data_IF_834416824353
#
_entry.id   IF_834416824353
#
_cell.length_a   1.000
_cell.length_b   1.000
_cell.length_c   1.000
_cell.angle_alpha   90.00
_cell.angle_beta   90.00
_cell.angle_gamma   90.00
#
_symmetry.space_group_name_H-M   'P 1'
#
loop_
_entity.id
_entity.type
_entity.pdbx_description
1 polymer ?
#
# COMPACT_ATOMS: atom_id res chain seq x y z
N UNK A 1 42.52 -0.38 -14.47
CA UNK A 1 40.68 -0.84 -14.57
C UNK A 1 40.07 -0.65 -13.17
N UNK A 2 39.44 -0.74 -12.35
CA UNK A 2 38.68 -1.49 -11.51
C UNK A 2 37.52 -0.20 -10.54
N UNK A 3 36.25 -0.78 -11.44
CA UNK A 3 34.98 -1.16 -10.53
C UNK A 3 34.61 0.97 -9.90
N UNK A 4 34.05 1.59 -10.96
CA UNK A 4 33.00 2.69 -10.29
C UNK A 4 32.00 1.98 -9.39
N UNK A 5 31.98 2.20 -7.84
CA UNK A 5 31.18 2.15 -6.98
C UNK A 5 29.70 2.99 -7.89
N UNK A 6 28.65 2.72 -8.50
CA UNK A 6 27.57 2.90 -9.14
C UNK A 6 26.18 2.98 -7.38
N UNK A 7 27.33 4.09 -6.97
CA UNK A 7 25.92 4.59 -5.51
C UNK A 7 24.21 4.21 -6.44
N UNK A 8 23.99 2.98 -6.53
CA UNK A 8 22.88 2.86 -6.58
C UNK A 8 21.96 3.91 -5.82
N UNK A 9 21.18 5.15 -6.58
CA UNK A 9 20.47 5.98 -5.77
C UNK A 9 19.28 5.18 -4.83
N UNK A 10 19.44 4.73 -3.51
CA UNK A 10 18.21 4.45 -2.64
C UNK A 10 17.12 5.20 -2.41
N UNK A 11 16.45 5.51 -3.32
CA UNK A 11 15.13 6.05 -3.17
C UNK A 11 15.00 5.30 -1.93
N UNK A 12 15.22 5.74 -0.96
CA UNK A 12 14.73 5.14 0.83
C UNK A 12 13.34 4.98 0.73
N UNK A 13 12.51 3.96 0.11
CA UNK A 13 11.05 3.48 0.70
C UNK A 13 11.07 3.56 1.47
N UNK A 14 9.89 3.94 2.16
CA UNK A 14 9.45 3.64 3.51
C UNK A 14 9.44 2.15 3.55
N UNK A 15 10.19 1.70 4.90
CA UNK A 15 10.04 -0.47 5.35
C UNK A 15 9.01 0.21 6.27
N UNK A 16 7.90 -0.92 6.24
CA UNK A 16 7.36 -1.05 6.99
C UNK A 16 7.79 -2.51 8.12
N UNK A 17 7.18 -2.69 8.88
CA UNK A 17 7.49 -4.05 10.31
C UNK A 17 6.23 -4.29 10.64
N UNK A 18 5.39 -5.75 10.30
CA UNK A 18 4.27 -6.08 10.87
C UNK A 18 4.11 -6.51 12.06
N UNK A 19 3.85 -7.05 12.55
CA UNK A 19 3.77 -8.07 13.78
C UNK A 19 3.78 -9.48 13.70
N UNK A 20 3.43 -9.62 12.49
CA UNK A 20 3.61 -11.26 12.26
C UNK A 20 4.81 -11.12 11.53
N UNK A 21 5.80 -10.33 11.91
CA UNK A 21 7.58 -10.51 11.13
C UNK A 21 7.62 -10.07 10.16
N UNK A 22 6.92 -9.62 9.55
CA UNK A 22 7.27 -9.14 7.94
C UNK A 22 7.76 -7.69 8.03
N UNK A 23 8.70 -7.72 7.34
CA UNK A 23 9.46 -6.61 6.91
C UNK A 23 9.88 -6.12 5.66
N UNK A 24 9.48 -4.86 4.99
CA UNK A 24 9.27 -5.01 3.80
C UNK A 24 8.83 -3.21 3.17
N UNK A 25 9.15 -3.00 2.17
CA UNK A 25 7.99 -1.80 1.34
C UNK A 25 6.34 -2.40 1.14
N UNK A 26 5.76 -1.62 1.61
CA UNK A 26 3.85 -1.98 1.56
C UNK A 26 4.25 -1.52 -0.25
N UNK A 27 3.37 -1.83 -1.14
CA UNK A 27 3.63 -1.39 -2.50
C UNK A 27 2.70 -0.28 -2.75
N UNK A 28 2.68 0.42 -3.73
CA UNK A 28 1.65 1.69 -4.04
C UNK A 28 0.22 1.20 -3.50
N UNK A 29 -0.39 2.07 -4.39
CA UNK A 29 -1.49 2.06 -3.48
C UNK A 29 -2.88 0.67 -4.29
N UNK A 30 -2.39 0.14 -5.08
CA UNK A 30 -2.89 -1.09 -5.86
C UNK A 30 -2.97 -2.29 -5.17
N UNK A 31 -2.28 -2.32 -3.35
CA UNK A 31 -2.51 -3.29 -2.68
C UNK A 31 -2.80 -3.09 -1.34
N UNK A 32 -3.89 -1.95 -1.39
CA UNK A 32 -4.64 -1.40 -0.30
C UNK A 32 -6.08 -1.86 -0.10
N UNK A 33 -6.59 -2.58 1.49
CA UNK A 33 -8.03 -2.88 1.52
C UNK A 33 -8.53 -2.03 1.76
N UNK A 34 -9.91 -2.40 1.21
CA UNK A 34 -10.90 -1.36 0.74
C UNK A 34 -11.71 -1.82 1.85
N UNK A 35 -12.24 -0.65 3.23
CA UNK A 35 -13.06 -0.57 4.11
C UNK A 35 -14.47 0.00 3.73
N UNK A 36 -15.29 -0.71 3.02
CA UNK A 36 -16.72 0.25 2.21
C UNK A 36 -17.57 0.62 3.26
N UNK A 37 -17.64 -0.28 4.96
CA UNK A 37 -18.29 0.20 5.77
C UNK A 37 -17.68 1.30 6.79
N UNK A 38 -16.38 1.70 6.62
CA UNK A 38 -15.89 2.95 7.20
C UNK A 38 -15.08 4.52 5.89
N UNK A 39 -16.27 3.45 4.64
CA UNK A 39 -15.70 4.57 3.60
C UNK A 39 -14.22 4.96 3.59
N UNK A 40 -13.12 4.39 4.05
CA UNK A 40 -11.71 4.48 4.02
C UNK A 40 -11.37 3.16 3.34
N UNK A 41 -9.70 3.80 2.78
CA UNK A 41 -8.82 2.28 2.17
C UNK A 41 -7.71 2.87 3.21
N UNK A 42 -7.10 1.08 3.53
CA UNK A 42 -6.33 0.94 5.25
C UNK A 42 -5.20 0.07 4.15
N UNK A 43 -4.20 0.55 4.83
CA UNK A 43 -2.74 -0.42 4.14
C UNK A 43 -2.74 -2.31 4.43
N UNK A 44 -2.69 -2.94 4.09
CA UNK A 44 -2.75 -4.51 4.59
C UNK A 44 -1.40 -5.19 4.71
N UNK A 45 -1.13 -5.96 5.41
CA UNK A 45 0.57 -6.50 5.59
C UNK A 45 0.03 -7.79 4.91
N UNK A 46 0.87 -8.09 3.45
CA UNK A 46 0.78 -8.91 2.82
C UNK A 46 1.04 -10.20 2.78
N UNK A 47 1.43 -10.43 4.13
CA UNK A 47 2.58 -11.55 4.79
C UNK A 47 0.73 -12.05 5.55
N UNK A 48 0.49 -11.59 6.72
CA UNK A 48 -0.62 -12.13 7.71
C UNK A 48 -1.86 -11.68 7.01
N UNK A 49 -2.02 -10.53 5.95
CA UNK A 49 -3.35 -9.87 5.64
C UNK A 49 -4.15 -9.00 7.11
N UNK A 50 -3.01 -8.75 7.94
CA UNK A 50 -3.87 -7.98 8.43
C UNK A 50 -3.95 -6.36 8.15
N UNK A 51 -4.76 -5.78 8.34
CA UNK A 51 -5.13 -4.12 8.47
C UNK A 51 -4.69 -3.61 9.05
N UNK A 52 -3.33 -2.37 8.97
CA UNK A 52 -1.91 -1.37 9.42
C UNK A 52 -2.68 -0.19 8.93
N UNK A 53 -3.77 0.36 9.77
CA UNK A 53 -3.63 2.05 9.45
C UNK A 53 -2.67 2.37 9.64
N UNK A 54 -1.72 2.31 10.76
CA UNK A 54 -0.60 2.98 11.30
C UNK A 54 0.66 3.16 9.49
N UNK A 55 0.23 2.26 9.15
CA UNK A 55 0.95 2.57 7.51
C UNK A 55 0.79 3.33 6.73
N UNK A 56 -0.94 3.98 6.60
CA UNK A 56 -1.42 4.60 6.11
C UNK A 56 -2.81 4.52 5.92
N UNK A 57 -3.38 5.31 5.95
CA UNK A 57 -5.07 5.41 5.27
C UNK A 57 -5.40 6.68 4.54
N UNK A 58 -6.37 5.94 3.52
CA UNK A 58 -7.03 7.10 3.00
C UNK A 58 -8.42 7.37 3.24
N UNK A 59 -8.63 8.41 3.55
CA UNK A 59 -10.17 8.56 3.67
C UNK A 59 -10.86 9.27 2.49
N UNK A 60 -12.05 8.33 1.97
CA UNK A 60 -12.68 8.49 1.36
C UNK A 60 -12.60 7.60 -0.01
N UNK A 61 -13.03 6.96 0.12
CA UNK A 61 -12.93 5.61 -0.99
C UNK A 61 -13.49 6.74 -2.53
N UNK A 62 -14.35 7.63 -2.56
CA UNK A 62 -14.09 8.51 -3.67
C UNK A 62 -13.03 8.98 -4.01
N UNK A 63 -12.18 9.36 -3.26
CA UNK A 63 -10.87 9.74 -3.63
C UNK A 63 -9.86 9.17 -4.05
N UNK A 64 -9.94 7.96 -3.19
CA UNK A 64 -8.97 6.64 -3.26
C UNK A 64 -9.07 6.35 -4.80
N UNK A 65 -10.47 6.29 -5.40
CA UNK A 65 -10.88 5.76 -6.56
C UNK A 65 -9.96 6.22 -7.97
N UNK A 66 -10.05 8.12 -7.41
CA UNK A 66 -9.24 8.58 -8.33
C UNK A 66 -8.21 8.08 -8.58
N UNK A 67 -7.11 7.75 -7.74
CA UNK A 67 -5.60 7.65 -7.53
C UNK A 67 -5.53 6.07 -7.62
N UNK A 68 -6.28 5.63 -7.38
CA UNK A 68 -5.91 3.76 -7.53
C UNK A 68 -5.70 3.28 -8.47
N UNK A 69 -5.15 2.24 -9.15
CA UNK A 69 -4.57 1.66 -10.19
C UNK A 69 -4.72 0.26 -9.90
N UNK A 70 -4.75 -0.12 -11.07
CA UNK A 70 -4.97 -1.84 -11.10
C UNK A 70 -6.38 -2.19 -9.96
N UNK A 71 -5.99 -3.58 -10.01
CA UNK A 71 -6.68 -4.66 -8.32
C UNK A 71 -7.52 -3.94 -7.81
N UNK A 72 -7.00 -2.42 -7.12
CA UNK A 72 -7.25 -1.56 -6.27
C UNK A 72 -8.79 -0.98 -6.94
N UNK A 73 -8.43 -0.31 -7.70
CA UNK A 73 -9.49 0.41 -8.47
C UNK A 73 -10.81 -0.23 -8.84
N UNK A 74 -10.66 -1.77 -9.00
CA UNK A 74 -11.18 -2.77 -9.94
C UNK A 74 -12.07 -3.39 -8.24
N UNK A 75 -11.37 -3.37 -6.99
CA UNK A 75 -11.96 -3.52 -5.69
C UNK A 75 -13.26 -2.57 -5.64
N UNK A 76 -12.94 -1.43 -5.39
CA UNK A 76 -13.85 -0.06 -5.18
C UNK A 76 -14.53 -0.16 -5.98
N UNK A 77 -14.65 -0.38 -7.39
CA UNK A 77 -15.90 -0.16 -8.42
C UNK A 77 -16.49 -1.52 -7.87
N UNK A 78 -16.44 -2.66 -7.57
CA UNK A 78 -17.13 -4.04 -7.66
C UNK A 78 -17.81 -3.12 -5.66
N UNK A 79 -17.12 -2.49 -5.24
CA UNK A 79 -17.84 -2.29 -4.12
C UNK A 79 -19.08 -1.11 -4.22
N UNK A 80 -18.90 -0.74 -5.26
CA UNK A 80 -20.55 0.12 -5.70
C UNK A 80 -20.17 1.77 -5.21
N UNK A 81 -18.75 1.92 -5.07
CA UNK A 81 -18.28 3.44 -4.90
C UNK A 81 -17.76 3.83 -5.94
#
# INVERSE_FOLDING_TARGET
MRKGSKIESSRKGVKFQCDCGWRGEVGKITDWEIEVDRDRAVRRCPNCGETKPEWGTFPFLKGVKKIAKGSLKKKIEEAGI
#
